data_IF_775046164963
#
_entry.id   IF_775046164963
#
_cell.length_a   1.000
_cell.length_b   1.000
_cell.length_c   1.000
_cell.angle_alpha   90.00
_cell.angle_beta   90.00
_cell.angle_gamma   90.00
#
_symmetry.space_group_name_H-M   'P 1'
#
loop_
_entity.id
_entity.type
_entity.pdbx_description
1 polymer ?
#
# COMPACT_ATOMS: atom_id res chain seq x y z
N UNK A 1 -13.26 -11.42 -22.12
CA UNK A 1 -13.79 -10.34 -21.40
C UNK A 1 -12.53 -10.32 -21.08
N UNK A 2 -12.07 -9.38 -20.96
CA UNK A 2 -10.39 -9.16 -20.75
C UNK A 2 -10.81 -8.83 -18.96
N UNK A 3 -9.49 -9.50 -17.96
CA UNK A 3 -9.53 -9.73 -17.00
C UNK A 3 -9.91 -8.13 -16.23
N UNK A 4 -9.39 -6.98 -16.90
CA UNK A 4 -9.94 -5.55 -16.70
C UNK A 4 -11.62 -5.76 -16.76
N UNK A 5 -11.97 -5.74 -18.30
CA UNK A 5 -14.01 -5.56 -18.04
C UNK A 5 -14.22 -6.31 -16.86
N UNK A 6 -14.18 -8.07 -16.72
CA UNK A 6 -14.34 -9.02 -16.04
C UNK A 6 -14.79 -8.17 -14.63
N UNK A 7 -13.41 -7.38 -13.82
CA UNK A 7 -13.26 -7.05 -12.91
C UNK A 7 -14.71 -5.92 -12.70
N UNK A 8 -14.49 -4.55 -13.50
CA UNK A 8 -15.02 -3.52 -13.59
C UNK A 8 -16.49 -4.04 -13.60
N UNK A 9 -16.95 -5.08 -14.53
CA UNK A 9 -18.09 -5.16 -14.44
C UNK A 9 -18.70 -6.31 -12.65
N UNK A 10 -18.12 -6.84 -12.15
CA UNK A 10 -18.42 -7.40 -11.03
C UNK A 10 -18.45 -5.89 -9.87
N UNK A 11 -17.41 -5.17 -10.24
CA UNK A 11 -17.60 -4.31 -9.43
C UNK A 11 -18.85 -3.51 -9.53
N UNK A 12 -19.19 -3.43 -10.49
CA UNK A 12 -20.58 -2.64 -10.31
C UNK A 12 -21.76 -3.26 -10.45
N UNK A 13 -21.66 -4.62 -9.85
CA UNK A 13 -22.88 -5.74 -9.44
C UNK A 13 -23.52 -6.22 -11.00
N UNK A 14 -22.73 -5.82 -12.18
CA UNK A 14 -22.95 -6.99 -13.27
C UNK A 14 -22.58 -8.52 -13.02
N UNK A 15 -22.92 -9.18 -13.77
CA UNK A 15 -22.93 -10.19 -14.05
C UNK A 15 -21.43 -10.74 -15.12
N UNK A 16 -20.11 -11.16 -14.30
CA UNK A 16 -18.97 -11.40 -14.91
C UNK A 16 -18.42 -12.58 -15.52
N UNK A 17 -17.82 -12.93 -16.43
CA UNK A 17 -17.68 -14.19 -16.78
C UNK A 17 -17.06 -15.69 -15.87
N UNK A 18 -16.23 -14.76 -15.12
CA UNK A 18 -15.18 -15.49 -13.77
C UNK A 18 -15.82 -14.72 -12.55
N UNK A 19 -15.19 -14.93 -11.35
CA UNK A 19 -14.75 -14.61 -10.20
C UNK A 19 -13.75 -14.17 -10.55
N UNK A 20 -13.91 -12.63 -10.35
CA UNK A 20 -12.32 -12.47 -10.57
C UNK A 20 -11.04 -12.14 -9.33
N UNK A 21 -10.41 -12.98 -9.56
CA UNK A 21 -9.11 -13.49 -8.87
C UNK A 21 -8.06 -12.13 -8.77
N UNK A 22 -8.05 -11.90 -7.36
CA UNK A 22 -7.23 -10.32 -6.85
C UNK A 22 -6.33 -10.38 -5.78
N UNK A 23 -5.36 -11.34 -6.03
CA UNK A 23 -4.66 -11.49 -4.18
C UNK A 23 -4.02 -10.51 -4.09
N UNK A 24 -3.52 -10.31 -2.79
CA UNK A 24 -2.75 -9.48 -1.99
C UNK A 24 -1.82 -10.65 -1.63
N UNK A 25 -0.60 -10.27 -1.99
CA UNK A 25 0.52 -11.31 -1.72
C UNK A 25 1.22 -10.25 -0.30
N UNK A 26 0.95 -8.76 -0.14
CA UNK A 26 2.07 -8.29 0.47
C UNK A 26 2.60 -9.29 1.66
N UNK A 27 1.55 -9.63 2.24
CA UNK A 27 1.61 -10.91 3.79
C UNK A 27 2.32 -11.88 3.46
N UNK A 28 1.66 -12.87 2.52
CA UNK A 28 2.50 -14.15 2.07
C UNK A 28 4.08 -14.30 1.91
N UNK A 29 4.47 -13.34 0.56
CA UNK A 29 5.63 -13.00 0.27
C UNK A 29 6.60 -12.39 1.39
N UNK A 30 6.02 -11.52 2.54
CA UNK A 30 6.59 -11.31 3.59
C UNK A 30 7.18 -12.37 4.47
N UNK A 31 6.34 -13.47 4.69
CA UNK A 31 6.64 -14.52 5.54
C UNK A 31 7.03 -15.64 5.09
N UNK A 32 6.85 -16.18 3.68
CA UNK A 32 7.71 -16.57 3.10
C UNK A 32 9.34 -16.40 3.13
N UNK A 33 9.62 -14.89 2.73
CA UNK A 33 11.10 -14.96 2.94
C UNK A 33 11.26 -14.85 4.00
N UNK A 34 10.72 -14.54 5.04
CA UNK A 34 11.53 -14.47 6.69
C UNK A 34 11.85 -15.88 6.68
N UNK A 35 10.99 -16.72 6.42
CA UNK A 35 10.56 -18.16 7.17
C UNK A 35 11.87 -19.03 5.84
N UNK A 36 12.55 -18.81 4.45
CA UNK A 36 13.02 -19.51 4.17
C UNK A 36 11.98 -20.22 3.12
N UNK A 37 10.90 -19.88 3.01
CA UNK A 37 9.75 -21.17 2.53
C UNK A 37 9.31 -20.94 1.15
N UNK A 38 9.63 -19.96 0.68
CA UNK A 38 8.94 -19.10 -0.55
C UNK A 38 9.64 -20.63 -1.73
N UNK A 39 8.29 -20.90 -2.11
CA UNK A 39 8.58 -21.57 -3.34
C UNK A 39 9.64 -21.48 -4.17
N UNK A 40 10.66 -22.03 -4.63
CA UNK A 40 11.88 -22.38 -5.83
C UNK A 40 11.25 -21.67 -7.04
N UNK A 41 10.03 -21.78 -7.03
CA UNK A 41 9.68 -21.24 -9.05
C UNK A 41 9.48 -19.73 -8.53
N UNK A 42 9.66 -18.67 -7.57
CA UNK A 42 9.16 -17.82 -7.10
C UNK A 42 10.04 -16.62 -6.66
N UNK A 43 11.28 -17.42 -6.45
CA UNK A 43 12.35 -16.92 -6.14
C UNK A 43 13.15 -15.53 -7.08
N UNK A 44 13.55 -14.89 -5.92
CA UNK A 44 14.02 -13.30 -6.60
C UNK A 44 12.50 -12.29 -7.54
N UNK A 45 11.02 -13.22 -7.52
CA UNK A 45 10.18 -12.46 -8.21
C UNK A 45 10.09 -11.31 -7.34
N UNK A 46 9.64 -10.13 -8.28
CA UNK A 46 8.36 -9.15 -7.32
C UNK A 46 7.18 -10.09 -6.75
N UNK A 47 6.56 -9.20 -6.22
CA UNK A 47 4.76 -9.34 -5.68
C UNK A 47 3.94 -9.43 -7.01
N UNK A 48 3.97 -8.42 -7.38
CA UNK A 48 3.45 -8.16 -9.50
C UNK A 48 4.16 -9.25 -10.10
N UNK A 49 5.16 -10.11 -10.11
CA UNK A 49 5.81 -11.19 -11.00
C UNK A 49 4.73 -12.40 -10.48
N UNK A 50 4.89 -12.64 -8.96
CA UNK A 50 4.10 -13.63 -8.89
C UNK A 50 2.79 -13.69 -9.21
N UNK A 51 1.73 -11.94 -8.61
CA UNK A 51 0.42 -12.31 -9.30
C UNK A 51 0.37 -12.56 -10.47
N UNK A 52 1.32 -12.11 -11.79
CA UNK A 52 1.58 -12.60 -13.03
C UNK A 52 1.14 -14.06 -13.28
N UNK A 53 2.09 -14.49 -12.57
CA UNK A 53 2.48 -16.17 -12.30
C UNK A 53 0.94 -17.25 -12.31
N UNK A 54 0.32 -16.90 -11.29
CA UNK A 54 -0.51 -16.81 -10.28
C UNK A 54 -2.04 -16.82 -11.33
N UNK A 55 -2.11 -15.86 -12.09
CA UNK A 55 -3.52 -15.65 -13.22
C UNK A 55 -3.49 -14.90 -12.34
N UNK A 56 -3.48 -14.03 -11.37
CA UNK A 56 -4.02 -12.89 -10.84
C UNK A 56 -4.36 -11.80 -11.63
N UNK A 57 -4.97 -10.94 -10.91
CA UNK A 57 -4.79 -9.39 -11.29
C UNK A 57 -4.09 -8.44 -10.48
N UNK A 58 -3.30 -7.99 -10.79
CA UNK A 58 -2.47 -6.96 -9.97
C UNK A 58 -3.51 -5.67 -8.92
N UNK A 59 -3.59 -6.35 -7.72
CA UNK A 59 -4.28 -5.24 -6.90
C UNK A 59 -3.28 -3.77 -6.46
N UNK A 60 -3.66 -2.99 -6.87
CA UNK A 60 -2.99 -1.35 -6.56
C UNK A 60 -4.07 -0.91 -4.80
N UNK A 61 -3.39 -0.41 -3.98
CA UNK A 61 -3.53 0.48 -3.34
C UNK A 61 -3.96 1.49 -4.01
N UNK A 62 -4.86 2.31 -4.39
CA UNK A 62 -5.30 3.46 -4.44
C UNK A 62 -5.65 4.47 -3.47
N UNK A 63 -4.08 5.40 -3.09
CA UNK A 63 -4.59 6.22 -2.00
C UNK A 63 -5.83 7.02 -2.75
N UNK A 64 -6.90 7.07 -1.90
CA UNK A 64 -8.19 7.68 -2.29
C UNK A 64 -8.81 8.87 -0.98
N UNK A 65 -7.66 9.01 -0.18
CA UNK A 65 -7.83 10.16 0.88
C UNK A 65 -6.53 11.43 0.01
N UNK A 66 -7.35 12.09 -0.38
CA UNK A 66 -6.00 13.74 -0.09
C UNK A 66 -7.24 14.54 1.19
N UNK A 67 -5.52 14.50 2.23
CA UNK A 67 -6.03 15.51 3.29
C UNK A 67 -6.32 16.71 2.95
N UNK A 68 -7.25 17.47 3.23
CA UNK A 68 -7.27 19.47 2.78
C UNK A 68 -7.21 19.74 4.20
N UNK A 69 -6.89 20.66 4.59
CA UNK A 69 -6.70 21.17 5.83
C UNK A 69 -7.67 22.90 4.95
N UNK A 70 -8.35 23.12 6.85
CA UNK A 70 -8.22 24.48 6.28
C UNK A 70 -7.51 25.58 5.96
N UNK A 71 -7.80 26.19 5.36
CA UNK A 71 -6.88 27.84 4.67
C UNK A 71 -6.47 27.90 6.31
N UNK A 72 -6.72 28.29 7.23
CA UNK A 72 -5.67 28.74 8.36
C UNK A 72 -4.81 27.84 9.37
N UNK A 73 -5.28 26.68 8.63
CA UNK A 73 -3.91 26.22 9.02
C UNK A 73 -2.56 25.95 8.07
N UNK A 74 -1.40 26.29 9.33
CA UNK A 74 -0.29 26.04 8.20
C UNK A 74 0.16 24.35 8.60
N UNK A 75 0.84 23.78 7.64
CA UNK A 75 1.51 22.75 7.56
C UNK A 75 2.61 22.69 7.09
N UNK A 76 3.45 22.94 8.34
CA UNK A 76 4.84 22.78 7.77
C UNK A 76 5.80 21.45 8.07
N UNK A 77 6.44 20.53 6.90
CA UNK A 77 6.72 19.20 7.22
C UNK A 77 8.12 19.31 7.04
N UNK A 78 9.64 18.89 8.03
CA UNK A 78 10.89 19.35 7.54
C UNK A 78 11.09 17.49 8.00
N UNK A 79 11.87 17.08 7.34
CA UNK A 79 12.86 15.85 7.59
C UNK A 79 14.32 15.71 7.95
N UNK A 80 14.52 15.40 8.89
CA UNK A 80 15.60 15.69 9.68
C UNK A 80 16.44 14.59 10.03
N UNK A 81 17.61 14.14 9.71
CA UNK A 81 18.36 12.53 9.67
C UNK A 81 16.81 11.19 9.77
N UNK A 82 16.66 10.74 10.94
CA UNK A 82 15.64 9.61 10.92
C UNK A 82 14.55 10.06 11.00
N UNK A 83 14.29 11.32 11.58
CA UNK A 83 12.81 12.30 11.82
C UNK A 83 12.39 12.43 10.52
N UNK A 84 10.77 12.06 11.03
CA UNK A 84 9.96 13.43 9.97
C UNK A 84 9.13 14.37 11.11
N UNK A 85 9.71 15.73 11.27
CA UNK A 85 8.76 16.50 11.78
C UNK A 85 7.25 17.19 11.17
N UNK A 86 6.30 17.37 11.61
CA UNK A 86 5.17 18.04 11.27
C UNK A 86 5.01 18.89 12.49
N UNK A 87 4.77 20.20 11.80
CA UNK A 87 3.77 21.10 12.97
C UNK A 87 3.06 21.69 12.31
N UNK A 88 2.11 21.58 12.88
CA UNK A 88 0.61 22.06 12.61
C UNK A 88 0.16 23.55 13.49
N UNK A 89 0.35 24.31 12.72
CA UNK A 89 -0.21 25.40 13.40
C UNK A 89 -1.52 25.90 13.03
N UNK A 90 -2.16 26.34 13.80
CA UNK A 90 -4.21 26.87 13.99
C UNK A 90 -4.06 27.88 14.72
N UNK A 91 -5.61 28.61 14.41
CA UNK A 91 -6.31 29.47 15.51
C UNK A 91 -5.91 29.61 16.53
N UNK A 92 -6.02 28.44 17.46
CA UNK A 92 -5.94 28.00 18.29
C UNK A 92 -4.52 27.58 19.34
N UNK A 93 -3.38 27.37 18.34
CA UNK A 93 -2.31 27.33 18.94
C UNK A 93 -1.43 26.15 17.88
N UNK A 94 -0.56 25.82 18.73
CA UNK A 94 0.25 25.24 17.81
C UNK A 94 0.38 23.37 18.20
N UNK A 95 0.57 22.33 17.11
CA UNK A 95 0.59 21.04 17.64
C UNK A 95 1.87 20.88 16.56
N UNK A 96 2.75 20.07 17.29
CA UNK A 96 4.03 19.09 16.76
C UNK A 96 3.94 17.69 16.44
N UNK A 97 4.21 16.84 15.83
CA UNK A 97 4.11 15.84 15.42
C UNK A 97 5.62 15.11 15.12
N UNK A 98 6.43 14.07 16.03
CA UNK A 98 7.73 13.66 15.02
C UNK A 98 7.42 12.68 15.39
N UNK A 99 7.35 11.79 13.75
CA UNK A 99 7.97 10.28 13.34
C UNK A 99 9.54 9.96 12.90
N UNK A 100 9.90 8.83 14.24
CA UNK A 100 11.40 8.60 13.81
C UNK A 100 11.31 7.40 13.74
N UNK A 101 12.05 6.60 12.07
CA UNK A 101 12.48 5.18 11.79
C UNK A 101 13.21 4.93 13.33
N UNK A 102 13.15 3.77 13.65
CA UNK A 102 13.90 2.90 14.10
C UNK A 102 14.68 2.45 13.55
N UNK A 103 16.13 2.38 12.89
CA UNK A 103 16.59 1.26 12.15
C UNK A 103 17.08 0.25 13.23
N UNK A 104 16.87 -1.18 13.12
CA UNK A 104 17.25 -1.82 13.68
C UNK A 104 16.03 -3.30 14.34
N UNK A 105 14.83 -2.90 13.63
CA UNK A 105 13.59 -4.13 13.92
C UNK A 105 14.16 -5.12 13.25
N UNK A 106 15.14 -6.19 12.95
CA UNK A 106 15.26 -7.57 12.32
C UNK A 106 13.95 -8.11 13.25
N UNK A 107 12.79 -8.05 12.49
CA UNK A 107 12.19 -9.10 12.15
C UNK A 107 12.33 -10.57 11.58
#
# INVERSE_FOLDING_TARGET
MTKRENYTRVLKGERGDRIPYVPNFDHWLAVNLANGTLPKEYDGMSRNDIVRAVGGTIWARTGGIEVKYDAEIEVIREEIDDRIITEYRTPVGTVQTMHQYVTGCRF
#
